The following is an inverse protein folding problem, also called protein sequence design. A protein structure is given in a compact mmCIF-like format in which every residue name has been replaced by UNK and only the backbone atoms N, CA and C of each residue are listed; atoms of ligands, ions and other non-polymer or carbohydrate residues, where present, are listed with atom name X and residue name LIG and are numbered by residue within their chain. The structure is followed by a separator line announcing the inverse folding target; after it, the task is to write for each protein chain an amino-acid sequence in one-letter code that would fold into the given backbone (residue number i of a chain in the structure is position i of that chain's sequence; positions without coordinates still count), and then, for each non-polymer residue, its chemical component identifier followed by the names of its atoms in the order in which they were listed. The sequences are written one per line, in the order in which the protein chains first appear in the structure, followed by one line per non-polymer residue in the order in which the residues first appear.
data_IF_230352408203
#
_entry.id   IF_230352408203
#
_cell.length_a   1.000
_cell.length_b   1.000
_cell.length_c   1.000
_cell.angle_alpha   90.00
_cell.angle_beta   90.00
_cell.angle_gamma   90.00
#
_symmetry.space_group_name_H-M   'P 1'
#
loop_
_entity.id
_entity.type
_entity.pdbx_description
1 polymer ?
#
# COMPACT_ATOMS: atom_id res chain seq x y z
N UNK A 1 9.96 -7.28 7.61
CA UNK A 1 8.43 -7.29 8.03
C UNK A 1 7.99 -5.99 8.12
N UNK A 2 6.54 -5.46 7.66
CA UNK A 2 6.20 -3.92 8.60
C UNK A 2 5.25 -4.33 9.28
N UNK A 3 4.60 -4.42 10.48
CA UNK A 3 4.36 -4.39 11.48
C UNK A 3 2.90 -4.13 11.74
N UNK A 4 1.83 -4.28 11.43
CA UNK A 4 0.23 -3.32 12.22
C UNK A 4 -0.31 -4.27 12.65
N UNK A 5 -0.13 -5.03 13.48
CA UNK A 5 -0.64 -6.54 14.35
C UNK A 5 -2.25 -5.95 14.78
N UNK A 6 -2.50 -4.60 15.06
CA UNK A 6 -3.74 -4.36 15.61
C UNK A 6 -4.45 -3.44 15.02
N UNK A 7 -4.27 -3.48 13.84
CA UNK A 7 -4.73 -2.64 12.80
C UNK A 7 -4.92 -3.33 11.41
N UNK A 8 -6.54 -2.74 10.80
CA UNK A 8 -6.81 -3.07 9.13
C UNK A 8 -5.28 -2.33 8.33
N UNK A 9 -4.96 -2.62 7.36
CA UNK A 9 -4.03 -2.08 6.39
C UNK A 9 -4.69 -1.46 4.99
N UNK A 10 -4.98 -0.74 4.53
CA UNK A 10 -5.52 -0.47 2.66
C UNK A 10 -3.94 -0.16 2.22
N UNK A 11 -4.00 -1.21 1.37
CA UNK A 11 -2.82 -1.39 0.34
C UNK A 11 -3.54 -0.62 -1.26
N UNK A 12 -2.96 0.41 -1.36
CA UNK A 12 -3.11 1.25 -2.68
C UNK A 12 -2.02 0.60 -4.13
N UNK A 13 -2.74 -0.06 -5.05
CA UNK A 13 -2.06 -0.34 -6.18
C UNK A 13 -1.75 1.12 -6.92
N UNK A 14 -0.88 0.91 -8.17
CA UNK A 14 -1.58 1.72 -9.05
C UNK A 14 -2.60 2.08 -10.35
N UNK A 15 -3.15 1.10 -10.29
CA UNK A 15 -4.07 0.74 -11.13
C UNK A 15 -5.36 1.97 -11.22
N UNK A 16 -6.28 1.66 -11.64
CA UNK A 16 -7.60 3.11 -11.50
C UNK A 16 -8.09 3.22 -10.18
N UNK A 17 -7.92 4.31 -9.91
CA UNK A 17 -8.08 4.52 -8.43
C UNK A 17 -9.57 4.88 -8.30
N UNK A 18 -10.62 4.83 -7.21
CA UNK A 18 -11.64 5.48 -7.07
C UNK A 18 -11.74 5.26 -5.76
N UNK A 19 -11.54 7.38 -5.60
CA UNK A 19 -11.33 8.10 -4.87
C UNK A 19 -12.42 7.87 -3.05
N UNK A 20 -13.64 7.20 -3.54
CA UNK A 20 -14.92 7.28 -2.23
C UNK A 20 -14.25 5.83 -1.89
N UNK A 21 -13.43 4.72 -2.66
CA UNK A 21 -12.90 3.77 -2.33
C UNK A 21 -12.04 3.61 -1.32
N UNK A 22 -11.12 4.38 -1.47
CA UNK A 22 -9.63 4.67 -1.17
C UNK A 22 -10.69 5.12 0.63
N UNK A 23 -11.07 6.28 0.89
CA UNK A 23 -11.44 6.97 1.36
C UNK A 23 -12.42 6.10 2.37
N UNK A 24 -13.04 4.93 2.41
CA UNK A 24 -14.08 4.37 2.85
C UNK A 24 -12.90 3.08 3.29
N UNK A 25 -11.82 2.46 2.78
CA UNK A 25 -11.12 1.37 3.33
C UNK A 25 -10.14 2.07 4.07
N UNK A 26 -10.19 3.12 4.16
CA UNK A 26 -9.36 3.89 5.18
C UNK A 26 -9.98 4.49 6.11
N UNK A 27 -11.85 4.12 6.82
CA UNK A 27 -11.67 4.46 7.68
C UNK A 27 -11.92 3.14 8.55
N UNK A 28 -11.85 1.59 7.33
CA UNK A 28 -11.95 0.78 8.57
C UNK A 28 -10.23 0.23 8.59
N UNK A 29 -9.95 0.17 7.60
CA UNK A 29 -8.19 0.36 7.75
C UNK A 29 -7.09 1.16 7.43
N UNK A 30 -6.90 1.98 8.66
CA UNK A 30 -6.39 3.19 8.51
C UNK A 30 -5.06 3.52 8.16
N UNK A 31 -4.55 1.94 8.38
CA UNK A 31 -2.84 2.06 7.89
C UNK A 31 -2.89 2.22 6.28
N UNK A 32 -2.38 2.86 5.56
CA UNK A 32 -2.15 3.45 4.28
C UNK A 32 -0.62 2.65 3.53
N UNK A 33 -0.59 1.22 3.17
CA UNK A 33 0.41 1.18 2.27
C UNK A 33 0.63 1.26 1.27
N UNK A 34 1.51 2.22 0.20
CA UNK A 34 1.47 2.09 -1.30
C UNK A 34 2.48 1.47 -1.85
N UNK A 35 1.61 0.70 -2.95
CA UNK A 35 2.45 -0.31 -3.95
C UNK A 35 3.26 0.77 -5.05
N UNK A 36 4.72 0.72 -4.78
CA UNK A 36 5.80 1.20 -6.05
C UNK A 36 4.93 2.91 -6.21
N UNK A 37 5.00 3.26 -7.66
CA UNK A 37 4.27 4.23 -8.23
C UNK A 37 2.64 4.95 -7.56
N UNK A 38 2.23 3.86 -6.75
CA UNK A 38 0.77 4.36 -6.56
C UNK A 38 1.05 5.50 -4.91
N UNK A 39 3.02 5.34 -4.70
CA UNK A 39 2.58 6.45 -3.77
C UNK A 39 2.71 7.94 -4.20
N UNK A 40 2.79 8.71 -5.17
CA UNK A 40 2.39 9.44 -5.92
C UNK A 40 1.05 10.01 -5.81
N UNK A 41 0.41 8.82 -6.06
CA UNK A 41 -1.21 9.66 -6.92
C UNK A 41 -2.28 9.27 -4.96
N UNK A 42 -1.34 8.46 -4.28
CA UNK A 42 -2.05 8.25 -2.65
C UNK A 42 -1.62 10.15 -2.38
N UNK A 43 -0.38 11.06 -2.38
CA UNK A 43 -0.15 12.17 -2.21
C UNK A 43 -1.05 13.25 -3.01
N UNK A 44 -0.84 13.09 -4.64
CA UNK A 44 -2.22 13.72 -4.89
C UNK A 44 -3.13 13.97 -4.29
N UNK A 45 -3.66 13.16 -3.77
CA UNK A 45 -5.07 12.93 -3.13
C UNK A 45 -5.39 13.27 -1.62
N UNK A 46 -4.21 14.15 -1.06
CA UNK A 46 -4.12 14.29 0.08
C UNK A 46 -3.91 13.00 0.81
N UNK A 47 -3.42 11.71 0.65
CA UNK A 47 -3.07 10.88 1.78
C UNK A 47 -1.33 10.58 1.80
N UNK A 48 -1.29 10.48 2.74
CA UNK A 48 0.64 10.24 3.15
C UNK A 48 0.38 8.79 3.29
N UNK A 49 0.88 7.68 2.43
CA UNK A 49 1.28 6.44 2.97
C UNK A 49 2.36 6.36 4.25
N UNK A 50 2.00 5.35 5.48
CA UNK A 50 2.77 4.84 5.95
C UNK A 50 3.65 4.46 5.86
N UNK A 51 4.14 3.32 4.59
CA UNK A 51 5.04 2.87 3.98
C UNK A 51 4.74 2.79 2.64
N UNK A 52 5.82 2.45 1.66
CA UNK A 52 5.56 2.20 -0.08
C UNK A 52 6.61 0.96 0.07
N UNK A 53 6.13 -0.16 -0.89
CA UNK A 53 6.77 -1.56 -1.24
C UNK A 53 6.91 -1.41 -2.79
N UNK A 54 7.89 -1.53 -3.03
CA UNK A 54 8.33 -2.19 -4.30
C UNK A 54 9.78 -2.25 -4.67
N UNK A 55 9.72 -1.82 -5.97
CA UNK A 55 11.33 -1.73 -6.65
C UNK A 55 11.91 -0.23 -6.56
N UNK A 56 10.80 0.79 -6.12
CA UNK A 56 11.19 2.28 -6.20
C UNK A 56 11.41 2.72 -7.78
N UNK A 57 11.19 1.94 -9.19
CA UNK A 57 11.37 2.64 -10.15
C UNK A 57 10.82 3.81 -10.49
N UNK A 58 9.45 3.69 -10.06
CA UNK A 58 8.34 4.31 -10.41
C UNK A 58 8.39 5.51 -9.30
N UNK A 59 8.78 5.37 -8.67
CA UNK A 59 9.04 6.70 -7.33
C UNK A 59 10.19 7.74 -7.46
N UNK A 60 10.08 8.94 -7.54
CA UNK A 60 10.87 9.98 -8.06
C UNK A 60 11.72 9.93 -6.35
N UNK A 61 13.21 10.55 -6.53
CA UNK A 61 14.30 10.79 -5.34
C UNK A 61 13.36 12.07 -4.62
N UNK A 62 12.82 13.14 -5.49
CA UNK A 62 12.32 13.73 -4.59
C UNK A 62 10.75 13.85 -3.60
N UNK A 63 10.03 12.81 -4.35
CA UNK A 63 9.59 11.94 -2.93
C UNK A 63 9.80 11.85 -2.07
N UNK A 64 10.85 10.52 -1.62
CA UNK A 64 11.75 10.51 -0.57
C UNK A 64 12.11 11.48 -0.06
N UNK A 65 12.41 12.85 -0.49
CA UNK A 65 13.40 13.44 0.48
C UNK A 65 12.30 14.25 1.09
N UNK A 66 11.25 14.38 0.47
CA UNK A 66 9.94 15.07 0.90
C UNK A 66 8.84 14.69 2.16
N UNK A 67 9.30 13.12 1.65
CA UNK A 67 8.69 12.46 2.96
C UNK A 67 9.79 10.99 3.92
N UNK A 68 10.97 11.97 4.16
CA UNK A 68 11.96 10.64 4.78
C UNK A 68 11.17 10.19 6.30
N UNK A 69 9.86 10.53 6.82
CA UNK A 69 9.27 9.52 7.64
C UNK A 69 8.72 8.56 7.38
N UNK A 70 8.37 8.46 5.67
CA UNK A 70 7.84 7.01 5.45
C UNK A 70 8.39 5.74 5.48
N UNK A 71 8.07 4.49 5.77
CA UNK A 71 8.97 3.25 5.82
C UNK A 71 8.97 3.51 4.02
N UNK A 72 10.41 2.68 3.74
CA UNK A 72 10.15 2.34 2.66
C UNK A 72 10.75 0.69 2.97
N UNK A 73 10.34 -0.12 1.84
CA UNK A 73 10.33 -1.24 1.84
C UNK A 73 10.47 -2.26 0.32
N UNK A 74 12.01 -1.83 0.18
CA UNK A 74 12.37 -2.40 -1.29
C UNK A 74 12.31 -3.92 -1.13
N UNK A 75 11.39 -3.96 -2.76
CA UNK A 75 11.15 -5.43 -2.98
C UNK A 75 11.06 -5.88 -4.26
N UNK A 76 11.86 -6.38 -5.36
CA UNK A 76 12.63 -6.39 -6.48
C UNK A 76 12.33 -7.30 -7.51
N UNK A 77 11.74 -8.78 -6.64
CA UNK A 77 10.86 -9.71 -6.87
C UNK A 77 10.19 -9.29 -7.86
N UNK A 78 10.27 -9.61 -9.54
CA UNK A 78 9.65 -9.41 -10.41
C UNK A 78 8.08 -10.42 -10.94
N UNK A 79 8.17 -11.89 -10.33
CA UNK A 79 7.88 -13.08 -10.75
C UNK A 79 6.29 -12.34 -9.95
N UNK A 80 6.09 -11.84 -8.96
CA UNK A 80 4.48 -11.90 -8.41
C UNK A 80 3.78 -10.50 -8.26
N UNK A 81 2.58 -10.39 -8.01
CA UNK A 81 2.29 -9.13 -8.55
C UNK A 81 2.57 -7.97 -7.36
N UNK A 82 2.14 -6.75 -7.82
CA UNK A 82 2.18 -5.43 -6.53
C UNK A 82 1.62 -6.58 -4.97
N UNK A 83 0.24 -6.46 -5.50
CA UNK A 83 0.01 -6.80 -4.09
C UNK A 83 0.28 -7.93 -3.16
N UNK A 84 0.37 -9.21 -4.04
CA UNK A 84 1.43 -10.24 -3.49
C UNK A 84 2.36 -9.54 -2.35
N UNK A 85 3.23 -8.69 -2.84
CA UNK A 85 4.08 -7.91 -2.75
C UNK A 85 3.90 -7.52 -1.25
N UNK A 86 2.83 -6.31 -1.25
CA UNK A 86 2.45 -5.93 -0.28
C UNK A 86 1.84 -7.16 1.43
N UNK A 87 0.93 -8.14 0.44
CA UNK A 87 0.46 -8.85 1.46
C UNK A 87 1.86 -9.71 2.48
N UNK A 88 2.89 -10.44 1.57
CA UNK A 88 4.33 -10.81 2.07
C UNK A 88 4.87 -9.89 3.29
N UNK A 89 5.12 -8.48 2.57
CA UNK A 89 5.53 -7.74 3.47
C UNK A 89 5.51 -7.38 4.61
N UNK A 90 4.10 -7.76 4.88
CA UNK A 90 2.90 -6.82 5.93
C UNK A 90 2.33 -7.62 6.66
N UNK A 91 2.78 -7.42 8.37
CA UNK A 91 1.51 -8.20 8.74
C UNK A 91 0.50 -7.36 9.83
N UNK A 92 -0.78 -7.45 9.74
CA UNK A 92 -1.81 -7.18 9.97
C UNK A 92 -3.00 -7.57 10.29
N UNK A 93 -3.91 -7.31 11.03
CA UNK A 93 -5.26 -8.26 11.21
C UNK A 93 -5.72 -8.61 10.28
N UNK A 94 -5.97 -7.47 8.72
CA UNK A 94 -6.74 -7.73 7.80
C UNK A 94 -6.22 -6.42 6.45
N UNK A 95 -6.22 -6.98 5.38
CA UNK A 95 -5.90 -5.56 4.47
C UNK A 95 -7.15 -5.74 3.39
N UNK A 96 -7.67 -4.39 2.85
CA UNK A 96 -8.19 -3.91 2.01
C UNK A 96 -7.15 -3.66 0.83
N UNK A 97 -7.43 -4.10 -0.29
CA UNK A 97 -6.72 -3.85 -1.60
C UNK A 97 -7.44 -2.40 -2.48
N UNK A 98 -6.82 -1.65 -2.84
CA UNK A 98 -7.85 -0.56 -3.84
C UNK A 98 -6.10 -0.35 -4.99
N UNK A 99 -6.95 -0.65 -6.18
CA UNK A 99 -6.37 -0.02 -7.47
C UNK A 99 -5.35 -0.82 -7.74
N UNK A 100 -5.76 -2.59 -7.36
CA UNK A 100 -4.74 -3.36 -8.11
C UNK A 100 -5.45 -4.12 -9.25
N UNK A 101 -6.98 -4.17 -9.07
CA UNK A 101 -7.65 -5.11 -10.22
C UNK A 101 -8.73 -4.35 -10.77
N UNK A 102 -8.79 -2.98 -10.88
CA UNK A 102 -10.21 -1.92 -11.16
C UNK A 102 -11.12 -2.20 -9.97
N UNK A 103 -11.00 -3.16 -9.11
CA UNK A 103 -11.89 -3.38 -7.43
C UNK A 103 -11.23 -3.22 -6.68
N UNK A 104 -12.11 -3.09 -5.70
CA UNK A 104 -11.57 -3.28 -3.89
C UNK A 104 -11.56 -4.77 -3.85
N UNK A 105 -10.64 -5.50 -2.93
CA UNK A 105 -9.91 -6.38 -2.55
C UNK A 105 -9.91 -6.36 -1.24
N UNK A 106 -10.52 -7.51 -0.34
CA UNK A 106 -10.70 -7.48 1.04
C UNK A 106 -9.32 -8.77 1.29
N UNK A 107 -8.72 -8.82 2.20
CA UNK A 107 -7.78 -10.20 2.74
C UNK A 107 -7.70 -10.25 3.85
N UNK A 108 -7.94 -11.25 4.86
CA UNK A 108 -7.70 -11.31 6.34
C UNK A 108 -6.45 -11.90 6.04
N UNK A 109 -5.43 -10.86 6.82
CA UNK A 109 -3.94 -11.34 6.58
C UNK A 109 -3.66 -11.95 8.12
N UNK A 110 -4.56 -11.80 8.85
CA UNK A 110 -4.38 -13.05 10.18
C UNK A 110 -4.47 -13.86 10.39
N UNK A 111 -5.11 -14.98 8.55
CA UNK A 111 -5.32 -16.27 8.81
C UNK A 111 -3.90 -16.84 7.72
N UNK A 112 -2.82 -15.72 7.34
CA UNK A 112 -2.08 -16.25 6.48
C UNK A 112 -0.58 -16.04 7.16
N UNK A 113 -0.64 -15.95 8.36
CA UNK A 113 0.04 -16.28 9.42
C UNK A 113 -0.11 -17.55 10.75
#
# INVERSE_FOLDING_TARGET
MIEFKEFGVTFLGGGELNIDDLINAKKLAPKLIAADGAADLAIKNGFVPAAVIGDMDSVSNDFFVKHSQLIKLHETEQETTDFDKCLRNVDAKFGIGIGFLGARIDHELAALN
#
